data_IF_388808254427
#
_entry.id   IF_388808254427
#
_cell.length_a   1.000
_cell.length_b   1.000
_cell.length_c   1.000
_cell.angle_alpha   90.00
_cell.angle_beta   90.00
_cell.angle_gamma   90.00
#
_symmetry.space_group_name_H-M   'P 1'
#
loop_
_entity.id
_entity.type
_entity.pdbx_description
1 polymer ?
#
# COMPACT_ATOMS: atom_id res chain seq x y z
N UNK A 1 5.80 -18.71 15.68
CA UNK A 1 5.45 -17.70 16.53
C UNK A 1 6.06 -16.31 16.16
N UNK A 2 5.27 -15.07 15.93
CA UNK A 2 5.88 -14.01 16.41
C UNK A 2 5.65 -13.16 17.12
N UNK A 3 7.19 -12.93 18.12
CA UNK A 3 6.75 -12.15 19.55
C UNK A 3 6.80 -10.82 18.99
N UNK A 4 6.34 -9.88 19.58
CA UNK A 4 6.46 -8.54 19.48
C UNK A 4 6.51 -8.02 20.65
N UNK A 5 6.78 -6.59 21.60
CA UNK A 5 6.57 -6.12 22.83
C UNK A 5 5.42 -6.05 22.95
N UNK A 6 3.87 -6.04 21.85
CA UNK A 6 2.78 -5.50 22.00
C UNK A 6 1.95 -7.37 22.48
N UNK A 7 2.55 -8.19 21.93
CA UNK A 7 2.18 -9.67 22.15
C UNK A 7 2.91 -10.70 21.21
N UNK A 8 1.69 -11.94 21.13
CA UNK A 8 1.93 -13.06 20.60
C UNK A 8 1.39 -13.47 19.02
N UNK A 9 1.42 -13.34 17.71
CA UNK A 9 0.74 -13.21 16.54
C UNK A 9 1.03 -14.76 16.42
N UNK A 10 -0.42 -15.47 16.17
CA UNK A 10 0.22 -16.93 15.90
C UNK A 10 -1.03 -16.68 14.10
N UNK A 11 0.09 -16.61 13.08
CA UNK A 11 -0.20 -17.17 11.94
C UNK A 11 -0.40 -18.56 11.48
N UNK A 12 -1.50 -18.93 11.11
CA UNK A 12 -1.60 -20.31 10.44
C UNK A 12 -0.71 -20.73 9.20
N UNK A 13 0.10 -21.52 9.42
CA UNK A 13 1.16 -21.71 8.07
C UNK A 13 0.69 -22.12 6.91
N UNK A 14 -0.32 -22.08 6.08
CA UNK A 14 -1.34 -22.59 4.97
C UNK A 14 -1.80 -20.52 4.61
N UNK A 15 -1.65 -19.86 5.64
CA UNK A 15 -1.85 -18.58 5.40
C UNK A 15 -0.79 -17.48 5.05
N UNK A 16 0.91 -18.21 5.58
CA UNK A 16 1.53 -17.70 5.80
C UNK A 16 2.56 -16.52 4.96
N UNK A 17 2.15 -17.18 3.51
CA UNK A 17 2.50 -16.76 1.95
C UNK A 17 1.62 -15.50 1.91
N UNK A 18 0.46 -15.51 2.30
CA UNK A 18 -0.31 -14.09 2.09
C UNK A 18 -0.63 -13.11 2.92
N UNK A 19 -0.25 -14.17 4.24
CA UNK A 19 -0.01 -12.72 5.27
C UNK A 19 1.26 -11.78 5.06
N UNK A 20 2.43 -12.43 4.66
CA UNK A 20 3.32 -11.89 4.31
C UNK A 20 3.20 -11.15 3.59
N UNK A 21 2.70 -11.20 1.93
CA UNK A 21 3.02 -10.48 1.17
C UNK A 21 1.71 -9.35 1.39
N UNK A 22 0.95 -9.63 1.97
CA UNK A 22 0.19 -8.03 2.91
C UNK A 22 0.65 -7.11 3.34
N UNK A 23 1.36 -7.89 4.39
CA UNK A 23 2.28 -7.12 5.40
C UNK A 23 3.22 -6.43 4.74
N UNK A 24 3.95 -7.31 3.76
CA UNK A 24 4.99 -6.20 2.64
C UNK A 24 4.51 -5.40 2.08
N UNK A 25 3.01 -5.45 1.62
CA UNK A 25 1.98 -4.18 0.43
C UNK A 25 1.96 -3.02 1.56
N UNK A 26 1.25 -3.34 3.08
CA UNK A 26 0.92 -2.51 3.84
C UNK A 26 2.48 -1.64 4.44
N UNK A 27 3.55 -2.40 4.33
CA UNK A 27 4.56 -1.44 4.82
C UNK A 27 5.19 -0.57 3.75
N UNK A 28 5.05 -0.70 2.72
CA UNK A 28 5.87 -0.16 1.59
C UNK A 28 5.02 0.93 1.59
N UNK A 29 3.50 0.88 1.71
CA UNK A 29 2.15 1.88 1.71
C UNK A 29 2.77 2.96 2.85
N UNK A 30 2.86 2.37 3.62
CA UNK A 30 2.97 3.08 5.08
C UNK A 30 4.19 4.09 4.84
N UNK A 31 5.52 4.01 4.32
CA UNK A 31 6.57 4.32 4.13
C UNK A 31 6.32 5.30 2.66
N UNK A 32 5.80 4.96 1.73
CA UNK A 32 5.66 6.13 0.58
C UNK A 32 4.88 6.99 1.12
N UNK A 33 3.44 7.19 2.21
CA UNK A 33 2.46 7.51 2.79
C UNK A 33 3.32 8.60 3.59
N UNK A 34 4.32 8.07 4.11
CA UNK A 34 5.35 9.34 5.22
C UNK A 34 6.05 9.86 4.58
N UNK A 35 6.50 9.54 3.59
CA UNK A 35 7.53 10.39 2.42
C UNK A 35 6.61 11.14 1.68
N UNK A 36 5.80 10.89 1.42
CA UNK A 36 4.56 12.28 0.86
C UNK A 36 3.92 12.80 1.75
N UNK A 37 3.80 12.78 3.12
CA UNK A 37 3.27 13.32 4.31
C UNK A 37 4.38 14.68 4.25
N UNK A 38 5.55 14.26 4.44
CA UNK A 38 6.55 14.88 4.87
C UNK A 38 7.06 15.96 3.63
N UNK A 39 6.69 15.33 2.45
CA UNK A 39 7.15 16.31 1.22
C UNK A 39 5.60 17.31 1.23
N UNK A 40 4.95 17.17 2.37
CA UNK A 40 3.35 18.20 2.30
C UNK A 40 2.93 17.96 0.96
N UNK A 41 2.63 16.76 0.01
CA UNK A 41 2.30 16.93 -1.15
C UNK A 41 0.98 15.88 -1.30
N UNK A 42 0.47 15.50 0.09
CA UNK A 42 -0.91 14.85 -0.15
C UNK A 42 -0.97 15.03 1.92
N UNK A 43 -2.69 15.32 2.53
CA UNK A 43 -3.20 15.23 3.28
C UNK A 43 -2.96 13.78 4.03
N UNK A 44 -3.01 13.49 5.42
CA UNK A 44 -3.04 12.60 5.61
C UNK A 44 -4.63 11.98 5.38
N UNK A 45 -5.34 12.89 5.79
CA UNK A 45 -7.19 12.04 5.13
C UNK A 45 -6.91 11.52 3.46
N UNK A 46 -6.07 12.21 2.69
CA UNK A 46 -5.57 11.49 1.82
C UNK A 46 -4.87 10.21 1.36
N UNK A 47 -3.90 10.01 2.16
CA UNK A 47 -3.41 8.93 2.24
C UNK A 47 -4.01 7.47 3.07
N UNK A 48 -5.01 8.15 4.02
CA UNK A 48 -5.54 7.58 4.55
C UNK A 48 -6.66 6.54 4.04
N UNK A 49 -7.01 7.00 2.73
CA UNK A 49 -7.81 6.30 1.75
C UNK A 49 -7.39 4.74 1.92
N UNK A 50 -9.00 4.07 1.81
CA UNK A 50 -9.29 2.63 1.38
C UNK A 50 -8.73 2.23 0.53
N UNK A 51 -9.22 2.95 -0.84
CA UNK A 51 -8.34 2.88 -1.95
C UNK A 51 -7.62 4.05 -2.84
N UNK A 52 -5.96 3.79 -2.60
CA UNK A 52 -5.64 4.79 -3.46
C UNK A 52 -5.66 5.24 -4.87
N UNK A 53 -5.82 6.39 -4.75
CA UNK A 53 -5.94 6.95 -6.37
C UNK A 53 -5.02 6.16 -7.25
N UNK A 54 -5.28 6.05 -9.27
CA UNK A 54 -4.16 5.80 -9.65
C UNK A 54 -2.85 6.78 -9.47
N UNK A 55 -3.11 7.83 -9.83
CA UNK A 55 -1.82 8.83 -9.18
C UNK A 55 -1.41 8.55 -8.19
N UNK A 56 -1.16 7.94 -6.77
CA UNK A 56 -0.81 7.58 -5.65
C UNK A 56 0.29 6.26 -6.35
N UNK A 57 -0.86 5.62 -6.55
CA UNK A 57 0.10 4.20 -7.33
C UNK A 57 0.71 4.57 -8.04
N UNK A 58 0.71 5.28 -9.13
CA UNK A 58 2.13 5.81 -9.71
C UNK A 58 3.27 6.15 -8.91
N UNK A 59 3.00 7.14 -8.40
CA UNK A 59 4.32 7.45 -6.94
C UNK A 59 4.75 6.49 -6.42
N UNK A 60 3.84 5.40 -5.87
CA UNK A 60 4.30 4.46 -5.15
C UNK A 60 5.05 3.59 -6.35
N UNK A 61 4.87 3.49 -7.20
CA UNK A 61 5.41 2.55 -8.09
C UNK A 61 7.12 2.97 -8.38
N UNK A 62 6.64 4.51 -8.64
CA UNK A 62 8.07 5.10 -8.81
C UNK A 62 8.94 5.39 -7.60
N UNK A 63 8.91 5.27 -6.51
CA UNK A 63 8.77 5.27 -5.07
C UNK A 63 9.95 3.84 -4.90
N UNK A 64 9.22 2.76 -5.57
CA UNK A 64 10.01 1.29 -5.38
C UNK A 64 10.83 1.15 -6.67
N UNK A 65 10.69 1.98 -7.53
CA UNK A 65 12.03 1.87 -8.82
C UNK A 65 13.14 2.59 -7.87
N UNK A 66 13.19 3.90 -7.52
CA UNK A 66 13.81 5.09 -7.45
C UNK A 66 14.31 5.12 -5.91
N UNK A 67 13.69 4.95 -4.86
CA UNK A 67 13.86 4.36 -3.33
C UNK A 67 14.81 3.66 -3.21
N UNK A 68 15.92 3.02 -2.74
CA UNK A 68 16.59 1.79 -1.95
C UNK A 68 15.54 1.25 -0.87
N UNK A 69 14.54 1.49 -0.29
CA UNK A 69 13.76 1.35 0.33
C UNK A 69 12.43 0.27 -0.50
N UNK A 70 12.79 0.89 -1.53
CA UNK A 70 11.64 0.17 -2.47
C UNK A 70 11.97 -1.02 -3.10
N UNK A 71 13.16 -1.45 -3.17
CA UNK A 71 13.67 -2.61 -3.68
C UNK A 71 13.20 -3.50 -3.16
N UNK A 72 13.16 -3.70 -2.09
CA UNK A 72 12.62 -5.44 -1.86
C UNK A 72 11.46 -5.69 -1.52
N UNK A 73 10.79 -4.54 -2.59
CA UNK A 73 9.08 -5.02 -2.83
C UNK A 73 9.00 -4.68 -4.23
N UNK A 74 9.76 -4.95 -5.13
CA UNK A 74 9.87 -4.99 -6.58
C UNK A 74 9.19 -5.61 -6.84
N UNK A 75 8.96 -6.84 -6.63
CA UNK A 75 8.05 -8.00 -6.61
C UNK A 75 6.59 -8.21 -6.50
N UNK A 76 6.30 -7.39 -5.71
CA UNK A 76 4.89 -7.32 -5.42
C UNK A 76 4.19 -6.61 -6.66
N UNK A 77 3.15 -7.53 -6.82
CA UNK A 77 1.94 -6.80 -8.02
C UNK A 77 1.05 -6.11 -7.19
N UNK A 78 0.42 -5.00 -8.04
CA UNK A 78 -0.19 -3.81 -7.77
C UNK A 78 -1.72 -3.55 -8.61
N UNK A 79 -1.59 -4.62 -9.65
CA UNK A 79 -2.40 -4.67 -10.68
C UNK A 79 -3.57 -4.80 -10.35
N UNK A 80 -4.28 -5.27 -9.26
CA UNK A 80 -5.64 -5.33 -8.52
C UNK A 80 -5.89 -4.48 -7.68
N UNK A 81 -5.27 -3.26 -7.28
CA UNK A 81 -5.19 -1.99 -6.57
C UNK A 81 -5.28 -1.06 -8.07
N UNK A 82 -4.76 -0.74 -8.88
CA UNK A 82 -5.20 -0.34 -9.69
C UNK A 82 -6.32 -0.68 -10.61
N UNK A 83 -7.09 -1.46 -10.29
CA UNK A 83 -8.49 -2.22 -11.43
C UNK A 83 -9.45 -1.67 -10.39
N UNK A 84 -8.84 -1.52 -8.49
CA UNK A 84 -9.45 -1.14 -7.58
C UNK A 84 -9.61 0.34 -7.70
N UNK A 85 -8.99 1.00 -7.79
CA UNK A 85 -8.59 3.03 -8.12
C UNK A 85 -9.67 2.91 -9.46
N UNK A 86 -9.34 2.02 -10.55
CA UNK A 86 -10.34 2.52 -11.76
C UNK A 86 -11.63 2.43 -11.28
N UNK A 87 -12.37 1.51 -10.83
CA UNK A 87 -13.82 1.48 -10.29
C UNK A 87 -14.04 2.30 -9.36
N UNK A 88 -13.36 2.89 -8.61
CA UNK A 88 -13.80 3.32 -7.29
C UNK A 88 -13.71 4.96 -8.14
N UNK A 89 -12.85 5.21 -9.00
CA UNK A 89 -13.16 6.10 -9.90
C UNK A 89 -14.41 6.36 -10.70
N UNK A 90 -14.72 5.22 -11.37
CA UNK A 90 -15.86 4.95 -12.50
C UNK A 90 -17.11 5.07 -11.48
N UNK A 91 -17.84 4.24 -9.88
CA UNK A 91 -18.26 4.02 -9.09
C UNK A 91 -18.54 6.16 -8.59
N UNK A 92 -17.37 7.00 -8.43
CA UNK A 92 -17.55 8.11 -7.90
C UNK A 92 -18.19 8.92 -9.05
N UNK A 93 -18.39 8.80 -10.24
CA UNK A 93 -18.57 9.99 -11.08
C UNK A 93 -20.31 9.78 -11.55
N UNK A 94 -20.91 8.15 -11.15
CA UNK A 94 -22.42 7.61 -10.96
C UNK A 94 -23.38 8.51 -10.74
N UNK A 95 -22.83 9.42 -9.42
CA UNK A 95 -23.82 10.07 -8.02
C UNK A 95 -23.91 11.62 -8.99
N UNK A 96 -24.08 12.15 -10.13
CA UNK A 96 -25.20 13.59 -10.73
C UNK A 96 -26.30 12.73 -11.25
#
# INVERSE_FOLDING_TARGET
>A
MYGCSGGVLFIPPHLLEEVIKTGRKSKVKDICGFKLLSENKFTAAEIDRLVWTKKMLDLLVDFIKNDPQGKEFQDLDWSEEYELAKQGEAYGQSAL
#
